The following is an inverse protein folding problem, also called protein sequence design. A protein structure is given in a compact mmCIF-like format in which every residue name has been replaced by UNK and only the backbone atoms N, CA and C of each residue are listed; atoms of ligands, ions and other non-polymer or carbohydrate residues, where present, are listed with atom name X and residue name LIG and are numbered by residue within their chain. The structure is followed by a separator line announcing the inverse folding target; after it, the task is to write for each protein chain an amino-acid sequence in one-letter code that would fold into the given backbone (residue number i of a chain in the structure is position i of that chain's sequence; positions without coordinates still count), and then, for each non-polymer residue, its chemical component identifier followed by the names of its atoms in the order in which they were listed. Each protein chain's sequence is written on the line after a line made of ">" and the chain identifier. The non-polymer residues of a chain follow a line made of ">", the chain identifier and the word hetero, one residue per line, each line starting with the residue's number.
data_IF_392975645542
#
_entry.id   IF_392975645542
#
_cell.length_a   1.000
_cell.length_b   1.000
_cell.length_c   1.000
_cell.angle_alpha   90.00
_cell.angle_beta   90.00
_cell.angle_gamma   90.00
#
_symmetry.space_group_name_H-M   'P 1'
#
loop_
_entity.id
_entity.type
_entity.pdbx_description
1 polymer ?
#
# COMPACT_ATOMS: atom_id res chain seq x y z
N UNK A 1 26.71 -8.03 0.11
CA UNK A 1 25.57 -8.10 -0.93
C UNK A 1 24.38 -8.12 -0.72
N UNK A 2 23.06 -7.42 -0.70
CA UNK A 2 22.03 -7.48 -0.32
C UNK A 2 20.93 -9.13 -0.65
N UNK A 3 21.15 -9.39 0.40
CA UNK A 3 20.21 -10.51 0.57
C UNK A 3 18.82 -10.93 0.01
N UNK A 4 17.99 -10.20 0.18
CA UNK A 4 16.65 -9.63 -0.08
C UNK A 4 16.68 -10.54 -1.95
N UNK A 5 17.36 -9.79 -2.84
CA UNK A 5 16.73 -10.01 -4.39
C UNK A 5 17.33 -11.16 -4.31
N UNK A 6 18.42 -12.07 -3.32
CA UNK A 6 18.79 -13.69 -3.64
C UNK A 6 17.67 -14.85 -3.48
N UNK A 7 16.26 -14.28 -2.78
CA UNK A 7 15.28 -15.04 -1.86
C UNK A 7 14.36 -15.37 -3.42
N UNK A 8 14.33 -16.66 -4.02
CA UNK A 8 13.50 -16.99 -4.32
C UNK A 8 12.04 -16.80 -4.12
N UNK A 9 10.74 -16.27 -4.60
CA UNK A 9 9.26 -15.97 -4.59
C UNK A 9 8.28 -17.32 -4.54
N UNK A 10 7.87 -18.02 -3.97
CA UNK A 10 7.05 -19.08 -4.38
C UNK A 10 6.06 -18.51 -5.15
N UNK A 11 5.40 -19.04 -6.03
CA UNK A 11 4.05 -18.90 -7.21
C UNK A 11 3.16 -19.72 -6.59
N UNK A 12 1.92 -19.13 -5.44
CA UNK A 12 0.80 -19.27 -5.16
C UNK A 12 0.13 -20.15 -6.04
N UNK A 13 -1.13 -21.38 -5.46
CA UNK A 13 -1.69 -21.96 -6.42
C UNK A 13 -2.78 -21.16 -7.04
N UNK A 14 -2.74 -21.34 -8.44
CA UNK A 14 -4.17 -19.98 -9.19
C UNK A 14 -3.13 -18.80 -9.19
N UNK A 15 -2.25 -18.47 -9.54
CA UNK A 15 -1.45 -16.98 -9.58
C UNK A 15 -0.77 -17.86 -10.92
N UNK A 16 -0.40 -16.90 -12.36
CA UNK A 16 0.15 -17.32 -13.06
C UNK A 16 0.98 -16.07 -13.52
N UNK A 17 2.02 -16.13 -14.08
CA UNK A 17 3.42 -15.28 -14.27
C UNK A 17 4.07 -15.19 -15.97
N UNK A 18 3.74 -14.11 -16.33
CA UNK A 18 4.31 -14.19 -18.11
C UNK A 18 5.60 -12.98 -17.87
N UNK A 19 6.64 -13.34 -18.44
CA UNK A 19 7.68 -12.11 -18.68
C UNK A 19 7.79 -12.63 -20.40
N UNK A 20 7.08 -11.01 -20.75
CA UNK A 20 7.19 -10.60 -22.35
C UNK A 20 9.00 -10.34 -22.51
N UNK A 21 9.31 -10.01 -23.78
CA UNK A 21 10.57 -9.44 -24.16
C UNK A 21 10.77 -7.75 -23.90
N UNK A 22 10.04 -7.16 -23.65
CA UNK A 22 10.21 -6.00 -23.31
C UNK A 22 10.76 -6.17 -22.07
N UNK A 23 10.94 -7.53 -21.37
CA UNK A 23 11.08 -7.75 -20.00
C UNK A 23 10.30 -7.43 -18.86
N UNK A 24 8.79 -7.25 -18.95
CA UNK A 24 7.90 -6.47 -18.78
C UNK A 24 6.81 -8.20 -17.77
N UNK A 25 6.29 -7.79 -16.86
CA UNK A 25 6.26 -9.09 -15.87
C UNK A 25 4.85 -9.20 -15.31
N UNK A 26 4.12 -9.60 -16.14
CA UNK A 26 2.51 -9.61 -16.03
C UNK A 26 2.44 -11.00 -14.83
N UNK A 27 2.08 -10.67 -13.72
CA UNK A 27 1.11 -10.93 -12.69
C UNK A 27 -0.33 -11.34 -13.04
N UNK A 28 -0.86 -12.56 -12.96
CA UNK A 28 -2.76 -12.79 -13.15
C UNK A 28 -2.97 -13.59 -11.85
N UNK A 29 -3.54 -13.40 -10.93
CA UNK A 29 -4.25 -14.36 -10.13
C UNK A 29 -5.75 -13.87 -9.65
N UNK A 30 -6.12 -14.44 -8.45
CA UNK A 30 -7.81 -14.43 -8.38
C UNK A 30 -8.86 -13.44 -8.10
N UNK A 31 -7.92 -12.65 -7.36
CA UNK A 31 -7.94 -11.03 -7.27
C UNK A 31 -7.80 -9.50 -8.36
N UNK A 32 -7.32 -10.14 -9.30
CA UNK A 32 -6.64 -9.08 -10.30
C UNK A 32 -5.42 -9.77 -11.15
N UNK A 33 -4.98 -8.20 -11.87
CA UNK A 33 -3.93 -8.74 -13.31
C UNK A 33 -2.95 -7.40 -12.79
N UNK A 34 -2.03 -7.53 -12.72
CA UNK A 34 -0.72 -6.47 -12.69
C UNK A 34 0.34 -6.69 -13.10
N UNK A 35 0.91 -5.33 -13.83
CA UNK A 35 1.81 -5.90 -15.00
C UNK A 35 3.15 -3.95 -14.11
N UNK A 36 4.19 -5.02 -14.22
CA UNK A 36 5.15 -4.49 -13.99
C UNK A 36 6.24 -4.53 -14.92
N UNK A 37 6.86 -2.95 -15.63
CA UNK A 37 8.08 -3.10 -16.53
C UNK A 37 9.46 -2.72 -15.70
N UNK A 38 10.46 -4.30 -15.57
CA UNK A 38 11.43 -4.48 -14.80
C UNK A 38 12.98 -4.07 -16.33
N UNK A 39 13.77 -3.39 -14.80
CA UNK A 39 15.01 -3.05 -16.19
C UNK A 39 15.75 -3.93 -16.36
N UNK A 40 16.18 -3.53 -17.63
CA UNK A 40 16.95 -4.45 -18.77
C UNK A 40 18.12 -5.36 -18.07
N UNK A 41 18.68 -4.52 -16.97
CA UNK A 41 19.76 -5.08 -16.07
C UNK A 41 19.41 -6.29 -15.46
N UNK A 42 18.01 -6.41 -15.02
CA UNK A 42 17.94 -7.97 -14.82
C UNK A 42 16.91 -8.46 -14.90
N UNK A 43 17.48 -10.11 -15.65
CA UNK A 43 16.58 -10.80 -16.07
C UNK A 43 15.59 -11.86 -14.61
N UNK A 44 14.69 -11.97 -15.32
CA UNK A 44 13.53 -12.31 -14.74
C UNK A 44 13.46 -14.24 -14.96
N UNK A 45 13.33 -14.91 -14.00
CA UNK A 45 13.34 -16.38 -14.76
C UNK A 45 12.47 -16.79 -13.96
N UNK A 46 11.01 -17.81 -14.39
CA UNK A 46 10.32 -17.71 -13.97
C UNK A 46 10.27 -19.67 -14.42
N UNK A 47 10.54 -20.45 -13.03
CA UNK A 47 10.44 -21.82 -13.12
C UNK A 47 8.69 -22.05 -12.39
N UNK A 48 8.33 -23.33 -12.46
CA UNK A 48 6.84 -23.68 -12.45
C UNK A 48 6.39 -23.43 -11.20
N UNK A 49 7.52 -23.26 -10.15
CA UNK A 49 6.88 -23.00 -7.96
C UNK A 49 7.67 -22.00 -7.98
N UNK A 50 8.52 -21.21 -8.55
CA UNK A 50 9.63 -20.15 -7.93
C UNK A 50 10.00 -19.38 -9.11
N UNK A 51 9.83 -17.67 -8.63
CA UNK A 51 10.79 -17.02 -9.39
C UNK A 51 12.05 -16.35 -8.40
N UNK A 52 13.33 -16.48 -9.58
CA UNK A 52 14.25 -15.68 -9.24
C UNK A 52 14.63 -14.54 -10.22
N UNK A 53 15.42 -14.23 -9.48
CA UNK A 53 16.48 -12.88 -10.21
C UNK A 53 17.78 -13.02 -10.39
N UNK A 54 18.21 -12.76 -11.65
CA UNK A 54 19.35 -12.66 -12.15
C UNK A 54 20.05 -11.06 -12.81
N UNK A 55 21.53 -11.07 -11.89
CA UNK A 55 21.67 -9.36 -12.56
C UNK A 55 22.46 -9.69 -13.76
N UNK A 56 22.51 -9.16 -15.43
CA UNK A 56 23.22 -8.99 -16.14
C UNK A 56 24.04 -8.26 -16.63
N UNK A 57 25.33 -8.86 -16.07
CA UNK A 57 26.79 -8.54 -16.10
C UNK A 57 26.98 -7.23 -17.11
N UNK A 58 26.09 -7.93 -18.68
CA UNK A 58 26.83 -7.15 -19.81
C UNK A 58 26.11 -5.84 -19.90
N UNK A 59 25.21 -5.18 -19.23
CA UNK A 59 24.70 -3.88 -19.57
C UNK A 59 25.31 -2.91 -18.76
N UNK A 60 26.98 -2.40 -19.48
CA UNK A 60 27.73 -1.22 -18.68
C UNK A 60 26.85 0.01 -18.31
N UNK A 61 26.02 0.33 -18.99
CA UNK A 61 25.31 1.70 -18.74
C UNK A 61 24.98 2.21 -17.40
N UNK A 62 24.85 1.17 -16.43
CA UNK A 62 24.33 0.68 -15.29
C UNK A 62 25.41 0.52 -14.26
N UNK A 63 25.44 1.17 -13.51
CA UNK A 63 26.47 1.03 -12.24
C UNK A 63 26.22 -0.15 -11.26
N UNK A 64 27.83 -1.13 -11.02
CA UNK A 64 26.98 -2.13 -10.38
C UNK A 64 25.93 -1.99 -8.80
N UNK A 65 26.41 -0.44 -8.16
CA UNK A 65 25.62 -0.65 -7.01
C UNK A 65 24.02 -0.08 -6.97
N UNK A 66 24.17 0.40 -8.45
CA UNK A 66 22.49 0.74 -8.83
C UNK A 66 21.69 -1.06 -9.44
N UNK A 67 22.93 -1.18 -10.27
CA UNK A 67 21.96 -3.19 -10.59
C UNK A 67 21.62 -3.92 -9.15
N UNK A 68 22.68 -3.65 -7.90
CA UNK A 68 22.58 -4.29 -6.92
C UNK A 68 21.03 -3.92 -6.16
N UNK A 69 20.60 -2.34 -6.61
CA UNK A 69 19.48 -2.05 -5.85
C UNK A 69 18.06 -2.27 -6.48
N UNK A 70 17.81 -2.36 -7.84
CA UNK A 70 17.16 -2.67 -8.68
C UNK A 70 17.00 -4.53 -8.49
N UNK A 71 18.02 -4.77 -8.38
CA UNK A 71 17.76 -6.97 -7.78
C UNK A 71 16.77 -7.07 -6.25
N UNK A 72 17.31 -6.27 -5.63
CA UNK A 72 16.42 -6.02 -4.46
C UNK A 72 14.66 -5.53 -4.67
N UNK A 73 15.01 -3.66 -5.64
CA UNK A 73 13.54 -3.88 -6.04
C UNK A 73 12.86 -4.44 -6.27
N UNK A 74 13.20 -4.98 -7.59
CA UNK A 74 12.11 -5.76 -8.43
C UNK A 74 11.75 -7.00 -8.05
N UNK A 75 12.73 -7.66 -6.99
CA UNK A 75 12.18 -8.57 -6.48
C UNK A 75 11.08 -8.64 -5.22
N UNK A 76 10.88 -7.45 -4.66
CA UNK A 76 9.91 -6.89 -3.47
C UNK A 76 8.63 -6.72 -4.28
N UNK A 77 9.06 -5.26 -5.52
CA UNK A 77 7.56 -5.45 -6.38
C UNK A 77 6.98 -6.31 -7.41
N UNK A 78 7.51 -7.18 -7.72
CA UNK A 78 6.80 -8.46 -8.08
C UNK A 78 6.61 -9.65 -6.63
N UNK A 79 7.34 -9.93 -5.90
CA UNK A 79 6.57 -10.36 -4.45
C UNK A 79 5.31 -9.64 -3.87
N UNK A 80 5.34 -8.20 -4.41
CA UNK A 80 4.21 -7.55 -3.56
C UNK A 80 3.11 -7.54 -5.04
N UNK A 81 3.48 -7.78 -6.03
CA UNK A 81 2.00 -8.00 -7.04
C UNK A 81 1.75 -9.38 -6.89
N UNK A 82 2.62 -10.83 -6.28
CA UNK A 82 1.98 -11.92 -6.53
C UNK A 82 0.66 -12.27 -5.17
N UNK A 83 1.76 -11.58 -3.97
CA UNK A 83 0.51 -11.53 -2.73
C UNK A 83 -0.68 -10.83 -3.03
N UNK A 84 -0.39 -9.51 -3.58
CA UNK A 84 -1.45 -8.74 -4.42
C UNK A 84 -2.77 -9.51 -5.01
N UNK A 85 -2.19 -10.23 -6.14
CA UNK A 85 -3.40 -10.94 -6.89
C UNK A 85 -4.29 -12.36 -6.51
N UNK A 86 -3.37 -12.93 -5.07
CA UNK A 86 -3.52 -13.87 -4.17
C UNK A 86 -4.23 -13.63 -3.12
N UNK A 87 -3.71 -13.29 -2.36
CA UNK A 87 -4.43 -12.80 -1.17
C UNK A 87 -5.07 -11.12 -1.14
N UNK A 88 -4.59 -10.12 -1.80
CA UNK A 88 -5.10 -8.95 -1.46
C UNK A 88 -4.17 -8.15 -0.72
N UNK A 89 -4.36 -7.05 -0.49
CA UNK A 89 -4.05 -5.73 0.02
C UNK A 89 -5.60 -5.09 0.74
N UNK A 90 -5.45 -5.68 2.35
CA UNK A 90 -6.36 -4.41 3.49
C UNK A 90 -6.32 -3.82 3.93
N UNK A 91 -6.29 -2.55 4.37
CA UNK A 91 -5.99 -1.83 5.11
C UNK A 91 -7.35 -0.62 6.00
N UNK A 92 -7.07 -0.50 7.29
CA UNK A 92 -7.98 -0.33 7.63
C UNK A 92 -7.13 1.29 8.88
N UNK A 93 -8.63 2.05 8.29
CA UNK A 93 -8.61 3.71 8.86
C UNK A 93 -9.75 4.13 10.00
N UNK A 94 -9.02 4.79 11.06
CA UNK A 94 -10.35 4.97 12.12
C UNK A 94 -10.02 6.47 12.09
N UNK A 95 -11.33 7.32 12.44
CA UNK A 95 -11.51 8.13 12.47
C UNK A 95 -11.65 9.13 14.22
N UNK A 96 -10.92 9.56 14.89
CA UNK A 96 -11.68 9.77 15.92
C UNK A 96 -11.42 11.14 16.13
N UNK A 97 -12.35 11.66 17.28
CA UNK A 97 -12.98 12.67 17.19
C UNK A 97 -14.35 13.05 17.19
N UNK A 98 -14.87 13.90 17.87
CA UNK A 98 -15.94 14.84 18.19
C UNK A 98 -16.76 15.17 16.62
N UNK A 99 -18.13 14.05 16.37
CA UNK A 99 -18.72 14.81 15.36
C UNK A 99 -17.67 14.37 13.92
N UNK A 100 -16.67 13.49 13.79
CA UNK A 100 -16.24 13.12 12.93
C UNK A 100 -17.06 11.75 12.04
N UNK A 101 -17.16 12.09 11.11
CA UNK A 101 -18.47 11.22 10.01
C UNK A 101 -17.31 11.14 8.48
N UNK A 102 -18.04 10.12 8.19
CA UNK A 102 -17.69 9.08 6.75
C UNK A 102 -18.49 8.86 6.33
N UNK A 103 -18.94 8.76 4.99
CA UNK A 103 -19.87 8.29 4.01
C UNK A 103 -19.14 7.55 2.94
N UNK A 104 -19.70 6.68 1.83
CA UNK A 104 -19.65 6.61 0.82
C UNK A 104 -20.68 6.24 -0.05
N UNK A 105 -20.23 6.72 -1.13
CA UNK A 105 -21.26 6.21 -2.70
C UNK A 105 -20.65 5.92 -3.62
N UNK A 106 -20.55 4.02 -3.76
CA UNK A 106 -19.80 3.35 -4.42
C UNK A 106 -18.54 4.05 -4.21
N UNK A 107 -17.36 4.84 -5.00
CA UNK A 107 -15.55 5.30 -4.76
C UNK A 107 -15.72 6.17 -4.60
N UNK A 108 -16.65 7.28 -4.26
CA UNK A 108 -16.59 8.80 -3.86
C UNK A 108 -17.00 8.67 -2.36
N UNK A 109 -15.92 8.78 -1.59
CA UNK A 109 -15.95 9.28 -0.04
C UNK A 109 -16.03 10.66 0.48
N UNK A 110 -16.88 10.68 1.38
CA UNK A 110 -16.98 12.09 1.90
C UNK A 110 -16.73 12.10 3.59
N UNK A 111 -15.86 13.27 3.47
CA UNK A 111 -15.43 13.05 5.03
C UNK A 111 -16.02 14.41 5.73
N UNK A 112 -16.28 14.87 6.96
CA UNK A 112 -16.98 15.43 7.88
C UNK A 112 -15.64 15.04 9.05
N UNK A 113 -14.95 16.00 9.00
CA UNK A 113 -14.05 16.19 9.71
C UNK A 113 -13.50 17.36 10.93
N UNK A 114 -14.58 18.40 11.07
CA UNK A 114 -14.88 18.96 11.43
C UNK A 114 -14.34 20.45 11.04
N UNK A 115 -14.34 20.12 9.96
CA UNK A 115 -13.58 21.75 8.89
C UNK A 115 -15.68 22.38 8.42
N UNK A 116 -15.07 23.64 8.10
CA UNK A 116 -16.69 24.33 7.11
C UNK A 116 -17.40 23.41 6.17
N UNK A 117 -16.03 23.13 5.23
CA UNK A 117 -17.12 21.79 4.55
C UNK A 117 -16.49 20.73 4.40
N UNK A 118 -17.42 19.47 3.85
CA UNK A 118 -16.74 18.20 3.73
C UNK A 118 -16.15 17.98 2.68
N UNK A 119 -15.15 17.94 3.16
CA UNK A 119 -14.22 17.16 1.75
C UNK A 119 -14.44 15.74 0.63
N UNK A 120 -14.64 15.77 -0.43
CA UNK A 120 -14.62 14.63 -0.78
C UNK A 120 -13.64 14.13 -1.94
N UNK A 121 -13.62 12.89 -1.71
CA UNK A 121 -12.40 12.19 -2.19
C UNK A 121 -13.07 11.25 -3.23
N UNK A 122 -12.35 11.06 -4.75
CA UNK A 122 -13.09 9.52 -5.68
C UNK A 122 -11.76 9.03 -5.67
N UNK A 123 -11.94 7.81 -5.22
CA UNK A 123 -11.20 6.55 -5.84
C UNK A 123 -10.92 6.02 -6.68
N UNK A 124 -9.69 5.72 -7.04
CA UNK A 124 -9.68 4.73 -8.36
C UNK A 124 -10.62 3.40 -8.37
N UNK A 125 -10.77 2.99 -9.23
CA UNK A 125 -11.55 2.04 -9.07
C UNK A 125 -10.84 0.74 -9.34
N UNK A 126 -9.70 0.64 -8.76
CA UNK A 126 -8.70 -0.38 -8.31
C UNK A 126 -9.45 -0.92 -6.55
N UNK A 127 -9.35 0.47 -6.39
CA UNK A 127 -9.99 -0.12 -4.61
C UNK A 127 -11.18 0.10 -4.46
N UNK A 128 -11.61 -1.30 -3.71
CA UNK A 128 -12.96 -1.31 -3.03
C UNK A 128 -12.69 -0.58 -1.63
N UNK A 129 -14.49 -0.18 -1.62
CA UNK A 129 -14.19 0.71 -0.01
C UNK A 129 -15.24 0.48 0.53
N UNK A 130 -15.05 0.34 1.78
CA UNK A 130 -16.66 0.12 2.71
C UNK A 130 -16.21 1.26 4.29
N UNK A 131 -17.26 1.58 4.48
CA UNK A 131 -17.16 2.66 5.70
C UNK A 131 -18.25 1.90 6.75
N UNK A 132 -17.51 1.59 8.02
CA UNK A 132 -18.20 1.27 9.04
C UNK A 132 -18.69 2.58 9.97
N UNK A 133 -19.88 2.77 10.20
CA UNK A 133 -20.16 3.74 11.38
C UNK A 133 -20.97 3.01 12.45
N UNK A 134 -20.40 2.41 13.55
CA UNK A 134 -21.53 2.14 14.37
C UNK A 134 -21.49 2.84 15.88
N UNK A 135 -22.69 2.75 16.42
CA UNK A 135 -22.97 3.81 17.82
C UNK A 135 -22.05 3.08 18.60
N UNK A 136 -21.71 4.64 19.23
CA UNK A 136 -20.40 4.78 20.45
C UNK A 136 -18.99 4.16 20.06
N UNK A 137 -18.93 3.60 18.53
CA UNK A 137 -17.52 3.09 18.22
C UNK A 137 -17.17 4.55 17.00
N UNK A 138 -15.53 4.76 16.95
CA UNK A 138 -15.37 5.40 15.99
C UNK A 138 -15.61 5.05 14.49
N UNK A 139 -16.10 6.04 13.53
CA UNK A 139 -16.35 5.71 12.70
C UNK A 139 -14.73 4.92 11.41
N UNK A 140 -15.29 3.63 10.60
CA UNK A 140 -13.99 2.88 10.03
C UNK A 140 -14.10 3.00 8.64
N UNK A 141 -12.46 3.20 8.11
CA UNK A 141 -12.97 2.94 6.67
C UNK A 141 -11.87 1.51 6.20
N UNK A 142 -12.42 0.98 5.56
CA UNK A 142 -11.54 -0.37 5.21
C UNK A 142 -11.26 -0.15 3.83
N UNK A 143 -10.46 -0.46 3.24
CA UNK A 143 -9.81 -0.54 1.50
C UNK A 143 -8.88 -1.49 1.34
N UNK A 144 -9.52 -1.74 0.02
CA UNK A 144 -8.95 -3.48 -0.12
C UNK A 144 -8.13 -3.16 -1.50
N UNK A 145 -7.37 -3.67 -1.93
CA UNK A 145 -6.89 -3.58 -3.44
C UNK A 145 -5.61 -4.43 -3.69
N UNK A 146 -5.29 -4.93 -4.84
CA UNK A 146 -4.30 -5.73 -5.69
C UNK A 146 -2.84 -5.14 -5.34
N UNK A 147 -2.91 -3.90 -5.33
CA UNK A 147 -2.12 -2.66 -5.87
C UNK A 147 -1.50 -2.30 -4.39
N UNK A 148 -0.74 -2.64 -3.71
CA UNK A 148 -0.16 -1.89 -2.26
C UNK A 148 0.48 -0.62 -2.26
N UNK A 149 1.04 -0.34 -3.43
CA UNK A 149 1.87 1.27 -3.42
C UNK A 149 0.28 1.96 -3.28
N UNK A 150 -0.57 2.14 -4.11
CA UNK A 150 -1.90 2.51 -4.49
C UNK A 150 -2.59 2.92 -3.32
N UNK A 151 -2.84 1.54 -3.17
CA UNK A 151 -3.45 1.64 -1.40
C UNK A 151 -2.82 2.26 -0.35
N UNK A 152 -1.19 2.27 -0.29
CA UNK A 152 -0.88 3.11 0.64
C UNK A 152 -0.86 4.72 0.46
N UNK A 153 -0.48 5.30 -0.99
CA UNK A 153 -0.49 6.60 -1.81
C UNK A 153 -2.06 7.14 -0.98
N UNK A 154 -2.88 6.42 -1.32
CA UNK A 154 -4.46 6.24 -1.07
C UNK A 154 -4.71 6.43 0.43
N UNK A 155 -4.15 5.83 1.45
CA UNK A 155 -4.60 5.77 2.84
C UNK A 155 -3.47 6.66 3.46
N UNK A 156 -2.55 7.35 2.71
CA UNK A 156 -1.79 8.93 3.19
C UNK A 156 -2.15 9.87 2.80
N UNK A 157 -3.30 10.02 1.66
CA UNK A 157 -3.94 11.04 1.17
C UNK A 157 -5.09 11.25 2.27
N UNK A 158 -5.78 10.61 2.60
CA UNK A 158 -6.46 10.12 3.29
C UNK A 158 -6.50 10.64 4.90
N UNK A 159 -5.36 10.34 5.36
CA UNK A 159 -4.52 10.62 6.82
C UNK A 159 -4.27 11.83 6.50
N UNK A 160 -3.88 12.47 5.63
CA UNK A 160 -3.54 13.87 5.12
C UNK A 160 -4.21 14.34 5.41
N UNK A 161 -5.53 14.71 5.24
CA UNK A 161 -6.82 15.21 5.65
C UNK A 161 -7.27 15.99 7.08
N UNK A 162 -6.83 15.07 8.10
CA UNK A 162 -6.52 15.08 9.20
C UNK A 162 -5.42 14.50 10.17
N UNK A 163 -4.51 14.59 10.11
CA UNK A 163 -3.12 14.10 10.70
C UNK A 163 -3.95 13.89 12.43
N UNK A 164 -3.18 12.91 12.74
CA UNK A 164 -3.39 12.28 14.04
C UNK A 164 -2.59 13.32 15.13
N UNK A 165 -3.70 14.55 15.92
CA UNK A 165 -2.90 15.35 17.57
C UNK A 165 -1.90 14.30 18.38
N UNK A 166 -0.75 14.50 18.81
CA UNK A 166 -0.54 14.33 19.49
C UNK A 166 -0.83 14.33 21.09
N UNK A 167 -2.23 15.58 21.42
CA UNK A 167 -2.31 15.80 22.70
C UNK A 167 -3.33 14.74 23.07
N UNK A 168 -4.48 14.73 22.67
CA UNK A 168 -6.11 13.80 22.57
C UNK A 168 -5.99 13.24 21.27
N UNK A 169 -5.25 12.97 20.23
CA UNK A 169 -5.35 11.82 19.50
C UNK A 169 -6.23 11.98 18.60
N UNK A 170 -6.94 13.22 18.85
CA UNK A 170 -8.03 13.27 17.38
C UNK A 170 -7.58 13.42 15.92
N UNK A 171 -7.66 12.82 15.02
CA UNK A 171 -7.04 12.93 13.52
C UNK A 171 -7.74 11.43 12.75
N UNK A 172 -7.07 11.15 11.64
CA UNK A 172 -7.48 9.79 10.87
C UNK A 172 -5.87 9.06 11.34
N UNK A 173 -6.12 7.56 11.97
CA UNK A 173 -5.29 6.52 12.47
C UNK A 173 -5.31 5.54 11.28
N UNK A 174 -4.88 4.78 11.59
CA UNK A 174 -4.53 3.58 11.20
C UNK A 174 -5.52 2.42 12.33
N UNK A 175 -5.80 1.29 12.10
CA UNK A 175 -6.52 0.71 12.82
C UNK A 175 -5.29 0.17 14.21
N UNK A 176 -5.27 0.26 15.30
CA UNK A 176 -4.35 -0.22 16.34
C UNK A 176 -3.19 0.55 16.26
N UNK A 177 -2.90 2.10 15.67
CA UNK A 177 -2.35 2.98 15.49
C UNK A 177 -1.86 3.06 16.76
N UNK A 178 -0.77 3.47 17.77
CA UNK A 178 -0.41 4.04 18.96
C UNK A 178 0.08 5.43 18.84
N UNK A 179 -0.03 6.58 18.98
CA UNK A 179 0.33 7.55 19.36
C UNK A 179 1.01 8.11 20.22
N UNK A 180 2.60 8.63 20.36
CA UNK A 180 3.21 8.97 21.42
C UNK A 180 2.30 10.50 22.05
N UNK A 181 1.41 10.15 23.11
CA UNK A 181 1.03 11.37 23.59
C UNK A 181 1.77 12.00 24.43
N UNK A 182 1.84 13.99 24.02
CA UNK A 182 2.57 14.50 24.83
C UNK A 182 1.38 15.53 25.73
N UNK A 183 2.45 15.64 27.45
CA UNK A 183 1.68 16.69 28.04
C UNK A 183 1.55 17.71 27.54
N UNK A 184 0.12 18.58 27.96
CA UNK A 184 0.37 19.71 27.62
C UNK A 184 0.70 20.96 28.54
N UNK A 185 1.27 21.91 28.01
CA UNK A 185 1.61 22.99 29.45
C UNK A 185 0.34 22.60 30.74
N UNK A 186 1.11 22.34 31.96
CA UNK A 186 0.49 22.65 32.95
C UNK A 186 0.36 23.38 33.23
N UNK A 187 -0.77 24.80 33.19
CA UNK A 187 -1.21 25.84 33.92
C UNK A 187 -0.39 25.54 35.15
N UNK A 188 0.39 26.42 36.31
CA UNK A 188 0.54 26.53 37.36
C UNK A 188 1.49 25.49 38.09
N UNK A 189 2.33 25.15 37.50
CA UNK A 189 3.82 25.18 38.63
C UNK A 189 4.55 26.35 39.12
N UNK A 190 3.89 27.15 40.07
CA UNK A 190 3.90 28.16 41.02
C UNK A 190 4.82 27.47 41.84
#
# INVERSE_FOLDING_TARGET
>A
MPRIGKLPISIPAGVTITVSDDNKVTVKGPKGEMSQVVNPSIKVNVADAEITFEIVEENDTVETKQKQAFHGLYRSLINNMVVGVSEGYKKQLELVGVGYRVSNQGNLLEFALGYTHPILLMLPSEIKVETKSERNQNPQIILESCDKQLLGQVCAKIRSFRKPEPYKGKGILFLGEQIRRKSGKSAGAK
#
